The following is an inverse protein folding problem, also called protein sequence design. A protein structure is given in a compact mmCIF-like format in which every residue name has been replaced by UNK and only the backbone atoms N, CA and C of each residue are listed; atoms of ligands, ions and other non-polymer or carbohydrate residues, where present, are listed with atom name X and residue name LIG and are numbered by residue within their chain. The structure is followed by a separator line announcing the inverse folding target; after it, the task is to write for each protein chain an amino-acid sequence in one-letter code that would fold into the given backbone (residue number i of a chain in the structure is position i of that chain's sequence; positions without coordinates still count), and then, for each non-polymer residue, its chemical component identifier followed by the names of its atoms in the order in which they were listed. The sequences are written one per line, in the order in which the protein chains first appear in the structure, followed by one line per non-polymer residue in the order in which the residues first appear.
data_IF_608306888641
#
_entry.id   IF_608306888641
#
_cell.length_a   1.000
_cell.length_b   1.000
_cell.length_c   1.000
_cell.angle_alpha   90.00
_cell.angle_beta   90.00
_cell.angle_gamma   90.00
#
_symmetry.space_group_name_H-M   'P 1'
#
loop_
_entity.id
_entity.type
_entity.pdbx_description
1 polymer ?
#
# COMPACT_ATOMS: atom_id res chain seq x y z
N UNK A 1 -2.69 7.34 -2.74
CA UNK A 1 -2.53 8.56 -4.20
C UNK A 1 -1.75 9.57 -3.22
N UNK A 2 -0.60 9.46 -3.05
CA UNK A 2 0.89 10.22 -2.57
C UNK A 2 0.50 11.79 -3.25
N UNK A 3 0.62 11.51 -5.02
CA UNK A 3 0.46 12.69 -5.44
C UNK A 3 -0.79 13.18 -5.18
N UNK A 4 -2.03 13.04 -4.54
CA UNK A 4 -3.36 13.82 -4.39
C UNK A 4 -2.89 14.38 -3.21
N UNK A 5 -1.58 14.69 -2.70
CA UNK A 5 -1.29 15.27 -1.46
C UNK A 5 0.26 15.70 -1.35
N UNK A 6 0.43 16.35 -2.46
CA UNK A 6 1.55 17.44 -3.18
C UNK A 6 1.46 18.33 -2.32
N UNK A 7 -0.02 18.39 -2.10
CA UNK A 7 0.39 20.07 -1.48
C UNK A 7 0.09 20.43 -0.02
N UNK A 8 0.07 19.13 0.93
CA UNK A 8 0.17 18.64 1.98
C UNK A 8 1.94 18.48 2.32
N UNK A 9 2.80 18.56 1.51
CA UNK A 9 4.02 18.72 1.30
C UNK A 9 4.11 20.20 2.47
N UNK A 10 3.13 20.82 2.31
CA UNK A 10 3.71 22.29 2.78
C UNK A 10 5.00 22.03 3.54
N UNK A 11 6.17 22.89 4.11
CA UNK A 11 6.65 22.67 5.20
C UNK A 11 6.26 23.89 6.03
N UNK A 12 5.93 22.44 7.02
CA UNK A 12 5.71 23.29 8.02
C UNK A 12 7.15 23.66 9.29
N UNK A 13 7.17 24.49 9.83
CA UNK A 13 8.77 24.80 10.60
C UNK A 13 7.63 24.27 11.95
N UNK A 14 8.54 23.39 12.80
CA UNK A 14 7.78 22.67 14.39
C UNK A 14 7.87 24.00 14.87
N UNK A 15 8.24 25.14 15.06
CA UNK A 15 7.73 26.13 16.18
C UNK A 15 6.73 26.78 15.26
N UNK A 16 6.07 26.72 14.27
CA UNK A 16 4.69 27.38 13.60
C UNK A 16 3.72 25.90 14.21
N UNK A 17 4.41 24.76 13.97
CA UNK A 17 3.56 23.84 14.60
C UNK A 17 3.07 24.09 16.11
N UNK A 18 3.74 24.73 16.68
CA UNK A 18 4.11 24.97 18.21
C UNK A 18 4.54 23.83 19.09
N UNK A 19 5.17 23.28 18.35
CA UNK A 19 6.26 22.21 18.95
C UNK A 19 8.10 22.85 19.26
N UNK A 20 8.20 23.21 20.20
CA UNK A 20 9.20 24.49 20.48
C UNK A 20 10.09 23.66 21.61
N UNK A 21 11.14 23.23 21.23
CA UNK A 21 12.34 22.58 22.22
C UNK A 21 13.42 23.68 22.10
N UNK A 22 13.04 25.04 21.90
CA UNK A 22 13.81 25.81 21.93
C UNK A 22 13.63 27.18 23.28
N UNK A 23 12.79 26.64 24.27
CA UNK A 23 12.30 27.60 25.17
C UNK A 23 13.26 27.00 26.30
N UNK A 24 13.94 27.90 26.49
CA UNK A 24 14.84 27.50 28.25
C UNK A 24 14.26 27.28 29.29
N UNK A 25 13.04 27.16 29.63
CA UNK A 25 12.63 27.12 30.69
C UNK A 25 11.93 25.86 30.91
N UNK A 26 12.48 24.56 32.04
CA UNK A 26 12.57 23.03 31.95
C UNK A 26 10.43 22.79 32.50
N UNK A 27 9.67 24.04 32.22
CA UNK A 27 8.74 23.88 33.23
C UNK A 27 7.43 23.86 31.23
N UNK A 28 8.43 24.38 30.29
CA UNK A 28 7.51 24.32 29.27
C UNK A 28 7.16 23.40 28.64
N UNK A 29 5.81 22.63 28.31
CA UNK A 29 5.69 21.81 27.81
C UNK A 29 4.40 21.17 26.83
N UNK A 30 4.76 21.74 25.84
CA UNK A 30 3.97 21.69 24.57
C UNK A 30 3.23 20.70 24.79
N UNK A 31 1.65 21.05 24.62
CA UNK A 31 0.54 19.59 24.42
C UNK A 31 0.52 19.93 23.09
N UNK A 32 1.19 19.95 21.89
CA UNK A 32 1.36 20.20 20.77
C UNK A 32 1.59 18.51 19.92
N UNK A 33 0.51 18.00 19.38
CA UNK A 33 1.31 16.77 18.46
C UNK A 33 0.71 16.86 16.77
N UNK A 34 1.84 16.45 15.86
CA UNK A 34 1.68 16.22 14.58
C UNK A 34 1.55 14.80 14.53
N UNK A 35 0.46 14.21 14.22
CA UNK A 35 -0.02 12.82 13.91
C UNK A 35 -0.58 12.75 12.45
N UNK A 36 -0.13 11.78 11.99
CA UNK A 36 -0.37 11.37 10.80
C UNK A 36 -0.27 9.73 10.67
N UNK A 37 -1.74 9.05 10.20
CA UNK A 37 -2.02 7.96 10.27
C UNK A 37 -2.90 7.18 9.30
N UNK A 38 -3.08 6.14 9.17
CA UNK A 38 -4.32 5.63 7.97
C UNK A 38 -5.37 4.94 9.09
N UNK A 39 -6.28 4.88 8.79
CA UNK A 39 -7.65 4.58 9.54
C UNK A 39 -8.01 3.23 8.50
N UNK A 40 -8.06 2.86 7.46
CA UNK A 40 -8.51 1.76 6.54
C UNK A 40 -7.49 0.72 6.67
N UNK A 41 -7.60 -0.22 5.07
CA UNK A 41 -7.16 -1.62 5.21
C UNK A 41 -5.99 -1.14 4.53
N UNK A 42 -6.00 0.12 3.15
CA UNK A 42 -4.80 0.18 2.47
C UNK A 42 -3.69 1.22 3.18
N UNK A 43 -2.80 0.71 3.09
CA UNK A 43 -1.67 1.92 3.96
C UNK A 43 -1.42 3.11 3.60
N UNK A 44 -1.55 3.22 2.58
CA UNK A 44 -1.77 4.85 1.34
C UNK A 44 -2.71 5.10 1.13
N UNK A 45 -4.16 5.14 1.71
CA UNK A 45 -5.28 5.52 1.37
C UNK A 45 -5.01 7.45 1.43
N UNK A 46 -4.61 7.83 2.37
CA UNK A 46 -5.03 9.15 2.18
C UNK A 46 -3.07 9.79 2.28
N UNK A 47 -2.67 8.95 3.08
CA UNK A 47 -1.00 9.49 3.34
C UNK A 47 -0.20 8.32 3.32
N UNK A 48 1.28 8.19 2.68
CA UNK A 48 1.92 6.85 2.50
C UNK A 48 2.17 6.92 3.78
N UNK A 49 2.94 5.76 4.02
CA UNK A 49 3.35 5.39 5.80
C UNK A 49 5.08 6.16 5.28
N UNK A 50 5.10 7.23 5.69
CA UNK A 50 6.40 7.68 5.59
C UNK A 50 6.32 9.03 6.15
N UNK A 51 7.56 9.49 6.48
CA UNK A 51 7.50 11.08 6.48
C UNK A 51 9.09 11.04 6.63
N UNK A 52 9.18 12.69 7.08
CA UNK A 52 10.70 13.57 6.83
C UNK A 52 11.08 14.72 7.68
N UNK A 53 11.93 15.03 8.10
CA UNK A 53 12.35 16.27 8.61
C UNK A 53 13.52 16.59 7.98
N UNK A 54 13.99 17.98 8.20
CA UNK A 54 15.16 18.74 7.35
C UNK A 54 15.43 19.50 8.49
N UNK A 55 17.11 19.73 9.09
CA UNK A 55 17.30 20.29 10.20
C UNK A 55 18.43 21.22 8.99
N UNK A 56 18.11 22.54 8.54
CA UNK A 56 18.17 23.59 7.25
C UNK A 56 19.85 23.86 8.08
N UNK A 57 20.15 23.75 9.22
CA UNK A 57 20.88 25.04 10.05
C UNK A 57 22.10 23.47 10.03
N UNK A 58 21.66 22.19 10.15
CA UNK A 58 23.20 21.38 10.08
C UNK A 58 23.15 20.64 8.87
N UNK A 59 21.99 20.91 7.69
CA UNK A 59 22.28 20.39 6.48
C UNK A 59 21.98 19.02 6.69
N UNK A 60 21.20 18.29 7.74
CA UNK A 60 20.98 16.97 7.52
C UNK A 60 19.21 16.65 7.12
N UNK A 61 19.11 15.74 7.32
CA UNK A 61 17.84 15.57 7.27
C UNK A 61 17.37 14.04 7.98
N UNK A 62 16.68 13.75 8.14
CA UNK A 62 15.85 12.55 9.29
C UNK A 62 14.51 12.12 8.67
N UNK A 63 14.47 10.69 8.18
CA UNK A 63 13.55 10.10 7.21
C UNK A 63 13.14 9.10 8.16
N UNK A 64 12.07 8.41 7.97
CA UNK A 64 11.64 7.37 8.10
C UNK A 64 10.27 6.18 7.30
N UNK A 65 9.79 5.15 7.72
CA UNK A 65 8.87 4.19 6.71
C UNK A 65 8.16 3.45 7.85
N UNK A 66 6.89 3.41 7.65
CA UNK A 66 6.34 1.95 8.35
C UNK A 66 5.97 1.20 7.56
N UNK A 67 6.66 -0.19 7.64
CA UNK A 67 6.81 -1.42 6.75
C UNK A 67 5.20 -2.08 6.88
N UNK A 68 4.13 -1.72 6.84
CA UNK A 68 3.19 -2.26 6.60
C UNK A 68 2.25 -1.84 5.54
N UNK A 69 1.36 -3.28 5.22
CA UNK A 69 0.37 -3.15 3.91
C UNK A 69 -1.46 -2.16 4.83
N UNK A 70 -1.19 -2.76 6.18
CA UNK A 70 -2.35 -2.29 7.06
C UNK A 70 -2.59 -0.80 7.57
N UNK A 71 -2.93 -0.79 8.58
CA UNK A 71 -3.30 0.56 9.67
C UNK A 71 -1.69 0.66 10.39
N UNK A 72 -1.41 1.80 10.41
CA UNK A 72 -0.30 2.31 10.99
C UNK A 72 -0.67 4.31 11.42
N UNK A 73 0.42 4.77 12.36
CA UNK A 73 0.36 5.87 12.68
C UNK A 73 1.41 6.41 13.30
N UNK A 74 2.42 7.65 12.92
CA UNK A 74 3.23 7.92 13.28
C UNK A 74 3.11 9.25 14.05
N UNK A 75 3.86 9.96 15.05
CA UNK A 75 3.19 11.15 15.17
C UNK A 75 4.92 12.02 16.12
N UNK A 76 5.18 13.55 15.57
CA UNK A 76 6.30 13.67 16.51
C UNK A 76 5.56 15.03 17.76
N UNK A 77 6.08 15.18 18.70
CA UNK A 77 5.34 16.21 19.97
C UNK A 77 6.99 16.24 20.68
N UNK A 78 6.62 16.78 22.05
CA UNK A 78 7.71 17.28 22.85
C UNK A 78 7.69 16.73 23.86
N UNK A 79 8.76 16.77 24.69
CA UNK A 79 8.91 15.91 26.07
C UNK A 79 9.69 16.63 26.76
N UNK A 80 10.00 17.18 27.68
CA UNK A 80 10.64 17.44 28.28
C UNK A 80 11.69 18.60 27.69
N UNK A 81 11.56 19.63 26.74
CA UNK A 81 12.43 20.68 26.27
C UNK A 81 12.70 19.47 24.48
N UNK A 82 12.45 18.08 24.47
CA UNK A 82 12.94 17.62 23.43
C UNK A 82 11.96 16.83 22.77
N UNK A 83 11.83 16.99 20.89
CA UNK A 83 11.09 16.44 20.17
C UNK A 83 11.28 15.09 19.85
N UNK A 84 10.33 14.21 19.79
CA UNK A 84 10.65 12.72 19.65
C UNK A 84 9.36 12.34 18.09
N UNK A 85 9.91 11.40 17.89
CA UNK A 85 9.83 11.05 16.79
C UNK A 85 8.73 9.28 17.25
N UNK A 86 7.18 9.11 16.94
CA UNK A 86 6.71 7.76 17.37
C UNK A 86 6.49 7.32 16.05
N UNK A 87 6.64 5.88 16.04
CA UNK A 87 6.25 5.19 15.15
C UNK A 87 5.54 3.95 15.48
N UNK A 88 4.50 3.53 15.03
CA UNK A 88 3.61 2.29 15.09
C UNK A 88 2.75 1.62 14.17
N UNK A 89 2.62 0.66 14.10
CA UNK A 89 1.58 -0.23 13.20
C UNK A 89 0.52 0.38 14.09
N UNK A 90 -1.04 -0.27 13.91
CA UNK A 90 -2.39 -0.01 14.46
C UNK A 90 -2.45 0.01 16.05
N UNK A 91 -3.27 1.06 16.82
CA UNK A 91 -3.40 1.76 17.64
C UNK A 91 -4.57 1.50 18.24
N UNK A 92 -4.72 1.65 19.34
CA UNK A 92 -6.44 0.98 20.01
C UNK A 92 -7.27 2.49 19.59
N UNK A 93 -6.60 4.19 20.22
CA UNK A 93 -6.89 5.03 19.87
C UNK A 93 -7.46 5.31 18.06
N UNK A 94 -6.81 5.13 17.19
CA UNK A 94 -6.83 5.20 15.92
C UNK A 94 -7.30 4.35 14.70
N UNK A 95 -7.51 2.78 15.11
CA UNK A 95 -8.13 1.48 14.61
C UNK A 95 -8.18 0.67 15.57
N UNK A 96 -8.70 1.08 16.82
CA UNK A 96 -9.85 0.57 17.78
C UNK A 96 -8.76 -1.10 17.66
N UNK A 97 -7.60 -0.85 17.78
CA UNK A 97 -7.01 -2.43 17.48
C UNK A 97 -5.66 -2.20 19.15
N UNK A 98 -5.78 -3.70 19.50
CA UNK A 98 -5.37 -4.15 21.21
C UNK A 98 -5.05 -5.55 20.80
N UNK A 99 -3.67 -6.03 21.53
CA UNK A 99 -3.45 -7.20 21.89
C UNK A 99 -2.97 -7.28 22.93
N UNK A 100 -4.00 -8.26 23.76
CA UNK A 100 -3.67 -8.97 24.82
C UNK A 100 -2.63 -10.04 25.26
N UNK A 101 -1.29 -9.97 25.94
CA UNK A 101 -0.50 -10.74 26.29
C UNK A 101 -0.87 -11.80 27.31
N UNK A 102 -0.40 -12.62 27.10
CA UNK A 102 -0.63 -13.50 28.03
C UNK A 102 1.30 -14.01 28.72
N UNK A 103 1.44 -14.23 30.02
CA UNK A 103 2.72 -14.52 30.49
C UNK A 103 3.26 -15.70 29.71
N UNK A 104 4.20 -15.30 28.91
CA UNK A 104 5.10 -16.38 28.00
C UNK A 104 4.89 -15.94 26.60
N UNK A 105 4.02 -15.13 26.28
CA UNK A 105 3.70 -14.67 25.17
C UNK A 105 4.46 -13.52 24.35
N UNK A 106 4.87 -13.86 22.98
CA UNK A 106 5.68 -12.78 22.07
C UNK A 106 5.09 -11.90 21.19
N UNK A 107 4.94 -10.63 21.00
CA UNK A 107 4.27 -10.17 20.10
C UNK A 107 5.53 -9.37 19.29
N UNK A 108 5.10 -9.40 18.14
CA UNK A 108 6.51 -8.50 17.29
C UNK A 108 5.49 -7.56 16.40
N UNK A 109 6.15 -6.28 16.65
CA UNK A 109 5.46 -5.06 15.98
C UNK A 109 5.72 -5.14 15.00
N UNK A 110 4.76 -3.92 14.11
CA UNK A 110 5.10 -3.74 12.45
C UNK A 110 6.93 -2.94 12.27
N UNK A 111 7.24 -3.55 11.27
CA UNK A 111 8.46 -2.94 11.02
C UNK A 111 8.66 -1.41 10.85
N UNK A 112 9.85 -1.06 11.41
CA UNK A 112 9.82 0.75 11.32
C UNK A 112 11.22 0.60 10.91
N UNK A 113 11.61 1.51 9.46
CA UNK A 113 12.76 1.99 9.52
C UNK A 113 13.22 3.33 9.33
N UNK A 114 14.26 3.81 10.25
CA UNK A 114 14.35 5.02 10.50
C UNK A 114 16.06 5.02 9.98
N UNK A 115 16.19 6.36 9.37
CA UNK A 115 17.35 6.82 8.21
C UNK A 115 17.38 8.23 8.45
N UNK A 116 19.08 8.60 8.55
CA UNK A 116 19.42 9.88 8.14
C UNK A 116 20.23 10.11 6.84
N UNK A 117 20.06 11.18 6.39
CA UNK A 117 21.17 12.02 4.91
C UNK A 117 21.80 13.34 5.52
N UNK A 118 22.66 13.60 4.77
CA UNK A 118 23.48 14.59 4.99
C UNK A 118 23.10 15.08 3.57
N UNK A 119 22.14 16.19 4.02
CA UNK A 119 21.68 17.00 2.43
C UNK A 119 19.60 17.61 3.00
N UNK A 120 19.34 17.33 1.82
CA UNK A 120 17.85 17.90 1.81
C UNK A 120 16.87 16.89 1.43
N UNK A 121 15.74 16.53 0.82
CA UNK A 121 14.80 15.86 0.21
C UNK A 121 15.31 14.67 -1.00
N UNK A 122 16.06 15.55 -1.32
CA UNK A 122 16.99 14.29 -2.65
C UNK A 122 17.31 13.24 -2.66
N UNK A 123 18.44 13.67 -0.87
CA UNK A 123 19.15 12.87 -0.33
C UNK A 123 18.88 11.99 0.26
N UNK A 124 17.95 12.32 1.11
CA UNK A 124 17.19 11.19 2.02
C UNK A 124 16.61 10.24 1.21
N UNK A 125 15.42 10.53 -0.24
CA UNK A 125 14.85 9.81 -0.69
C UNK A 125 15.80 9.21 -1.62
N UNK A 126 17.26 9.39 -2.05
CA UNK A 126 17.77 8.58 -2.44
C UNK A 126 18.38 7.68 -1.08
N UNK A 127 18.73 8.33 -0.35
CA UNK A 127 19.48 6.57 0.69
C UNK A 127 17.90 5.86 1.16
N UNK A 128 16.48 6.19 1.06
CA UNK A 128 15.36 5.49 1.52
C UNK A 128 15.20 4.58 0.17
N UNK A 129 15.20 4.96 -1.02
CA UNK A 129 15.31 4.27 -2.17
C UNK A 129 16.64 3.01 -2.00
N UNK A 130 17.65 3.89 -1.16
CA UNK A 130 18.94 2.68 -1.87
C UNK A 130 18.77 1.22 -0.72
N UNK A 131 17.90 1.92 0.56
CA UNK A 131 17.55 0.84 1.55
C UNK A 131 16.46 0.07 0.94
N UNK A 132 15.42 0.95 0.37
CA UNK A 132 14.51 -0.25 -0.29
C UNK A 132 15.19 -1.36 -1.60
N UNK A 133 15.49 -0.93 -2.05
CA UNK A 133 16.43 -2.05 -2.90
C UNK A 133 17.25 -2.91 -2.38
N UNK A 134 17.44 -2.76 -1.03
CA UNK A 134 18.33 -3.81 -0.15
C UNK A 134 17.52 -4.74 0.78
N UNK A 135 16.18 -4.23 0.84
CA UNK A 135 15.56 -5.00 1.36
C UNK A 135 14.42 -5.70 0.33
N UNK A 136 14.55 -5.39 -0.71
CA UNK A 136 13.57 -6.21 -1.45
C UNK A 136 13.73 -7.39 -1.75
N UNK A 137 12.59 -8.42 -1.59
CA UNK A 137 12.64 -9.54 -1.92
C UNK A 137 13.41 -9.83 -3.57
N UNK A 138 14.32 -10.70 -3.43
CA UNK A 138 15.16 -11.12 -5.18
C UNK A 138 13.78 -12.10 -6.25
N UNK A 139 13.16 -11.30 -6.94
CA UNK A 139 12.85 -12.56 -7.32
C UNK A 139 13.17 -12.50 -8.88
N UNK A 140 12.15 -13.13 -10.16
CA UNK A 140 12.72 -12.66 -11.51
C UNK A 140 11.85 -11.35 -12.05
N UNK A 141 11.15 -11.35 -11.66
CA UNK A 141 9.95 -10.16 -12.44
C UNK A 141 11.29 -8.60 -11.86
N UNK A 142 11.81 -8.71 -11.04
CA UNK A 142 12.37 -7.69 -10.70
C UNK A 142 14.24 -7.45 -11.14
N UNK A 143 14.60 -8.38 -12.25
CA UNK A 143 16.01 -8.66 -13.11
C UNK A 143 15.37 -9.02 -14.35
N UNK A 144 13.98 -9.32 -14.34
CA UNK A 144 13.55 -9.08 -16.05
C UNK A 144 11.76 -8.88 -16.01
N UNK A 145 12.03 -7.10 -16.60
CA UNK A 145 10.84 -6.40 -16.33
C UNK A 145 10.03 -6.78 -17.25
N UNK A 146 9.07 -7.80 -17.28
CA UNK A 146 7.89 -8.66 -18.14
C UNK A 146 7.17 -7.50 -18.65
N UNK A 147 6.74 -7.68 -20.09
CA UNK A 147 5.79 -6.92 -20.24
C UNK A 147 4.34 -7.77 -20.10
N UNK A 148 3.50 -6.58 -19.86
CA UNK A 148 2.28 -7.45 -19.09
C UNK A 148 0.63 -6.42 -19.76
N UNK A 149 0.29 -7.34 -20.46
CA UNK A 149 -1.63 -7.01 -20.83
C UNK A 149 -2.18 -7.41 -19.57
N UNK A 150 -2.83 -6.61 -19.61
CA UNK A 150 -4.15 -6.05 -18.59
C UNK A 150 -5.72 -6.12 -19.48
N UNK A 151 -6.62 -6.75 -18.96
CA UNK A 151 -7.87 -6.52 -19.91
C UNK A 151 -8.80 -5.37 -19.27
N UNK A 152 -8.44 -4.79 -18.48
CA UNK A 152 -9.40 -3.79 -17.31
C UNK A 152 -9.84 -2.44 -18.13
N UNK A 153 -8.51 -1.70 -17.52
CA UNK A 153 -8.51 0.00 -18.38
C UNK A 153 -8.65 -0.49 -19.73
N UNK A 154 -9.77 0.81 -20.52
CA UNK A 154 -9.48 0.97 -21.84
C UNK A 154 -9.90 -0.26 -22.90
N UNK A 155 -10.40 -1.21 -22.12
CA UNK A 155 -10.60 -2.62 -22.42
C UNK A 155 -11.90 -3.31 -22.30
N UNK A 156 -12.39 -4.06 -21.24
CA UNK A 156 -13.33 -4.69 -20.38
C UNK A 156 -14.11 -4.09 -19.60
N UNK A 157 -13.21 -3.28 -18.64
CA UNK A 157 -13.93 -2.53 -17.53
C UNK A 157 -14.60 -3.14 -16.56
N UNK A 158 -14.05 -4.99 -16.30
CA UNK A 158 -14.64 -5.99 -15.50
C UNK A 158 -15.66 -6.40 -16.09
N UNK A 159 -15.76 -6.97 -17.32
CA UNK A 159 -16.92 -7.46 -18.02
C UNK A 159 -15.84 -8.77 -18.77
N UNK A 160 -14.86 -9.23 -18.05
CA UNK A 160 -14.26 -10.43 -19.02
C UNK A 160 -15.33 -11.70 -19.06
N UNK A 161 -14.96 -12.08 -20.40
CA UNK A 161 -15.53 -13.55 -20.99
C UNK A 161 -14.96 -14.32 -21.90
N UNK A 162 -15.33 -15.51 -21.77
CA UNK A 162 -14.67 -16.53 -22.96
C UNK A 162 -14.41 -15.78 -23.89
N UNK A 163 -15.39 -15.24 -24.63
CA UNK A 163 -15.29 -15.01 -25.79
C UNK A 163 -14.40 -13.73 -26.09
N UNK A 164 -14.54 -12.80 -25.11
CA UNK A 164 -13.98 -11.92 -25.27
C UNK A 164 -12.47 -11.71 -24.54
N UNK A 165 -12.27 -12.66 -24.20
CA UNK A 165 -10.74 -12.83 -24.27
C UNK A 165 -9.57 -13.27 -24.72
N UNK A 166 -10.29 -14.23 -25.64
CA UNK A 166 -9.35 -15.30 -26.41
C UNK A 166 -9.28 -14.09 -27.71
N UNK A 167 -9.95 -13.59 -28.43
CA UNK A 167 -9.17 -12.46 -29.42
C UNK A 167 -8.12 -11.36 -28.69
N UNK A 168 -8.30 -11.44 -27.54
CA UNK A 168 -7.59 -9.97 -26.76
C UNK A 168 -6.09 -10.66 -26.41
N UNK A 169 -6.34 -11.82 -25.73
CA UNK A 169 -5.15 -13.15 -25.54
C UNK A 169 -4.25 -13.20 -27.10
N UNK A 170 -4.79 -13.22 -28.21
CA UNK A 170 -4.55 -13.49 -29.13
C UNK A 170 -3.66 -12.03 -30.04
N UNK A 171 -4.06 -11.47 -29.61
CA UNK A 171 -3.63 -9.58 -30.51
C UNK A 171 -2.32 -9.50 -28.99
N UNK A 172 -2.12 -10.06 -27.55
CA UNK A 172 -1.71 -9.70 -26.54
C UNK A 172 -0.37 -10.67 -26.81
N UNK A 173 -0.66 -11.74 -27.42
CA UNK A 173 0.39 -12.68 -28.12
C UNK A 173 1.16 -11.78 -29.19
N UNK A 174 0.53 -11.71 -30.59
CA UNK A 174 1.33 -11.13 -31.20
C UNK A 174 2.00 -9.67 -31.01
N UNK A 175 1.64 -8.89 -30.20
CA UNK A 175 2.25 -7.70 -29.34
C UNK A 175 3.77 -8.04 -28.80
N UNK A 176 3.76 -9.24 -28.11
CA UNK A 176 4.55 -9.97 -27.69
C UNK A 176 4.81 -9.26 -25.71
N UNK A 177 3.37 -9.92 -25.90
CA UNK A 177 2.90 -9.92 -23.79
C UNK A 177 3.70 -10.98 -23.36
N UNK A 178 4.43 -10.59 -22.59
CA UNK A 178 4.67 -12.29 -21.54
C UNK A 178 3.46 -12.62 -20.16
N UNK A 179 2.90 -11.58 -19.74
CA UNK A 179 2.07 -11.69 -18.96
C UNK A 179 0.15 -11.64 -19.77
N UNK A 180 -0.67 -12.01 -19.04
CA UNK A 180 -1.82 -12.05 -19.86
C UNK A 180 -2.35 -11.77 -18.10
N UNK A 181 -2.81 -10.72 -18.13
CA UNK A 181 -3.78 -10.32 -16.51
C UNK A 181 -5.31 -9.98 -16.71
N UNK A 182 -6.29 -11.19 -16.19
CA UNK A 182 -7.72 -11.16 -16.11
C UNK A 182 -8.03 -10.43 -15.10
N UNK A 183 -8.75 -9.26 -14.83
CA UNK A 183 -8.58 -8.24 -13.71
C UNK A 183 -9.83 -8.58 -13.37
N UNK A 184 -10.34 -7.52 -13.23
CA UNK A 184 -12.20 -7.77 -12.41
C UNK A 184 -13.04 -7.94 -12.82
N UNK A 185 -13.83 -8.86 -12.33
CA UNK A 185 -15.08 -9.14 -12.94
C UNK A 185 -14.89 -10.78 -13.31
N UNK A 186 -13.97 -11.27 -12.99
CA UNK A 186 -14.24 -12.50 -13.35
C UNK A 186 -14.46 -13.96 -12.63
N UNK A 187 -14.74 -13.13 -11.40
CA UNK A 187 -15.56 -13.71 -10.06
C UNK A 187 -16.81 -13.55 -9.77
N UNK A 188 -17.48 -12.53 -11.04
CA UNK A 188 -19.04 -12.10 -10.15
C UNK A 188 -19.41 -12.50 -11.87
N UNK A 189 -20.71 -12.59 -12.00
CA UNK A 189 -21.77 -12.58 -12.91
C UNK A 189 -22.57 -11.10 -13.58
N UNK A 190 -22.92 -10.12 -12.34
CA UNK A 190 -23.04 -8.94 -12.41
C UNK A 190 -21.89 -7.92 -12.49
N UNK A 191 -22.27 -6.39 -11.52
CA UNK A 191 -21.44 -6.18 -11.42
C UNK A 191 -20.20 -6.22 -10.83
N UNK A 192 -19.04 -6.53 -11.04
CA UNK A 192 -17.87 -6.83 -10.60
C UNK A 192 -17.82 -6.47 -9.00
N UNK A 193 -17.89 -5.55 -8.48
CA UNK A 193 -17.44 -4.80 -7.33
C UNK A 193 -18.25 -4.92 -6.12
N UNK A 194 -19.72 -5.19 -6.36
CA UNK A 194 -20.64 -5.94 -5.33
C UNK A 194 -20.17 -7.33 -4.86
N UNK A 195 -20.46 -8.48 -5.99
CA UNK A 195 -19.19 -8.98 -5.92
C UNK A 195 -17.91 -9.57 -5.13
N UNK A 196 -16.73 -8.75 -4.96
CA UNK A 196 -15.85 -8.81 -4.26
C UNK A 196 -15.91 -9.89 -3.52
N UNK A 197 -14.35 -10.52 -3.42
CA UNK A 197 -14.61 -11.36 -2.04
C UNK A 197 -14.43 -12.50 -1.65
N UNK A 198 -15.35 -13.58 -2.50
CA UNK A 198 -15.30 -15.05 -2.39
C UNK A 198 -13.85 -15.45 -3.55
N UNK A 199 -13.85 -15.21 -4.52
CA UNK A 199 -12.93 -15.05 -5.76
C UNK A 199 -12.98 -16.64 -6.73
N UNK A 200 -14.20 -16.68 -6.63
CA UNK A 200 -14.51 -18.03 -7.45
C UNK A 200 -15.06 -17.74 -9.18
N UNK A 201 -14.26 -18.41 -10.01
CA UNK A 201 -14.40 -18.03 -11.53
C UNK A 201 -16.31 -18.06 -11.45
N UNK A 202 -16.72 -17.44 -12.10
CA UNK A 202 -18.35 -16.87 -12.75
C UNK A 202 -18.41 -17.62 -13.64
N UNK A 203 -19.37 -18.62 -13.63
CA UNK A 203 -20.04 -20.15 -14.40
C UNK A 203 -20.33 -19.36 -15.82
N UNK A 204 -21.19 -18.28 -15.97
CA UNK A 204 -21.93 -17.55 -16.58
C UNK A 204 -20.51 -17.19 -16.98
N UNK A 205 -19.80 -16.38 -17.06
CA UNK A 205 -18.59 -15.21 -17.62
C UNK A 205 -17.83 -16.38 -18.29
N UNK A 206 -17.70 -17.89 -17.95
CA UNK A 206 -16.36 -18.89 -18.35
C UNK A 206 -17.26 -20.10 -18.23
N UNK A 207 -18.13 -20.35 -19.57
CA UNK A 207 -18.92 -21.30 -19.42
C UNK A 207 -17.99 -22.82 -19.27
N UNK A 208 -16.82 -22.84 -19.94
CA UNK A 208 -15.53 -23.90 -20.05
C UNK A 208 -15.12 -24.05 -18.61
N UNK A 209 -15.13 -22.86 -17.76
CA UNK A 209 -14.67 -22.72 -17.04
C UNK A 209 -13.32 -21.79 -17.25
N UNK A 210 -12.83 -20.72 -15.85
CA UNK A 210 -11.57 -19.92 -16.32
C UNK A 210 -10.53 -20.76 -16.41
N UNK A 211 -10.82 -22.16 -16.49
CA UNK A 211 -9.45 -22.92 -16.60
C UNK A 211 -9.10 -22.85 -18.48
N UNK A 212 -10.02 -23.27 -19.07
CA UNK A 212 -10.25 -23.09 -20.21
C UNK A 212 -9.17 -21.90 -20.87
N UNK A 213 -9.70 -20.27 -20.83
CA UNK A 213 -9.06 -18.99 -21.05
C UNK A 213 -8.11 -19.61 -20.40
N UNK A 214 -6.93 -19.69 -18.97
CA UNK A 214 -6.12 -19.78 -18.42
C UNK A 214 -5.18 -20.82 -19.36
N UNK A 215 -5.14 -21.82 -19.75
CA UNK A 215 -4.75 -22.48 -20.59
C UNK A 215 -4.63 -22.19 -22.20
N UNK A 216 -5.35 -21.33 -22.32
CA UNK A 216 -5.09 -20.57 -23.73
C UNK A 216 -4.23 -19.61 -23.66
N UNK A 217 -4.40 -18.99 -22.76
CA UNK A 217 -2.97 -18.05 -22.62
C UNK A 217 -1.77 -18.71 -22.28
N UNK A 218 -1.52 -19.72 -22.15
CA UNK A 218 -0.41 -20.63 -21.50
C UNK A 218 0.00 -20.86 -22.74
N UNK A 219 -1.06 -21.47 -24.12
CA UNK A 219 -0.68 -22.29 -25.19
C UNK A 219 -0.03 -21.00 -26.45
N UNK A 220 -0.38 -19.83 -25.88
CA UNK A 220 0.70 -19.27 -26.62
C UNK A 220 1.46 -18.38 -25.84
N UNK A 221 2.25 -18.71 -24.87
CA UNK A 221 3.44 -19.08 -24.59
C UNK A 221 3.71 -17.59 -23.17
N UNK A 222 2.34 -17.44 -23.32
CA UNK A 222 1.80 -16.38 -22.17
C UNK A 222 1.80 -16.51 -20.44
N UNK A 223 2.54 -16.03 -19.39
CA UNK A 223 1.82 -16.43 -18.04
C UNK A 223 0.22 -15.89 -17.92
N UNK A 224 -0.78 -16.55 -17.31
CA UNK A 224 -1.83 -15.85 -16.86
C UNK A 224 -1.65 -15.43 -15.36
N UNK A 225 -2.55 -14.22 -15.22
CA UNK A 225 -2.51 -13.44 -14.02
C UNK A 225 -3.99 -13.50 -13.81
N UNK A 226 -4.72 -13.17 -12.35
CA UNK A 226 -5.73 -13.26 -12.40
C UNK A 226 -5.66 -11.70 -11.28
N UNK A 227 -6.75 -10.48 -11.86
CA UNK A 227 -6.63 -9.80 -10.12
C UNK A 227 -7.28 -10.12 -9.15
N UNK A 228 -6.83 -9.56 -7.96
CA UNK A 228 -7.71 -10.20 -6.78
C UNK A 228 -7.33 -8.75 -5.75
N UNK A 229 -8.31 -8.18 -5.38
CA UNK A 229 -8.36 -7.17 -4.17
C UNK A 229 -8.37 -7.71 -2.61
N UNK A 230 -7.93 -8.08 -2.07
CA UNK A 230 -8.00 -8.65 -0.39
C UNK A 230 -8.14 -7.78 0.43
N UNK A 231 -8.28 -6.31 0.34
CA UNK A 231 -8.89 -5.46 1.40
C UNK A 231 -9.84 -5.29 1.18
N UNK A 232 -11.12 -5.87 0.86
CA UNK A 232 -12.43 -5.66 0.46
C UNK A 232 -13.27 -6.59 0.10
N UNK A 233 -14.79 -6.51 0.65
CA UNK A 233 -15.35 -7.52 0.48
C UNK A 233 -16.79 -6.59 0.05
N UNK A 234 -17.29 -7.19 -0.98
CA UNK A 234 -18.35 -6.29 -1.41
C UNK A 234 -19.49 -6.81 -0.56
N UNK A 235 -20.36 -5.37 -0.98
CA UNK A 235 -22.08 -6.25 0.15
C UNK A 235 -22.88 -7.14 -0.54
N UNK A 236 -22.72 -7.34 -1.34
CA UNK A 236 -23.80 -8.75 -2.45
C UNK A 236 -22.32 -10.19 -2.16
N UNK A 237 -21.56 -9.83 -1.57
CA UNK A 237 -20.66 -11.49 -2.06
C UNK A 237 -21.34 -11.98 -1.17
N UNK A 238 -21.55 -13.61 -1.46
CA UNK A 238 -22.13 -14.86 -0.55
C UNK A 238 -21.38 -15.07 0.76
N UNK A 239 -19.92 -14.04 0.94
CA UNK A 239 -19.23 -13.92 1.83
C UNK A 239 -19.56 -13.35 3.05
N UNK A 240 -20.25 -12.44 2.74
CA UNK A 240 -20.28 -10.98 3.00
C UNK A 240 -21.23 -11.25 4.76
N UNK A 241 -21.98 -11.77 4.98
CA UNK A 241 -23.09 -12.00 5.89
C UNK A 241 -21.97 -13.00 6.72
N UNK A 242 -20.76 -13.70 6.56
CA UNK A 242 -20.03 -14.62 7.68
C UNK A 242 -19.29 -13.71 8.28
N UNK A 243 -19.04 -12.73 7.88
CA UNK A 243 -17.91 -11.94 8.50
C UNK A 243 -18.64 -10.79 9.76
N UNK A 244 -18.18 -10.61 10.81
CA UNK A 244 -18.65 -10.73 12.30
C UNK A 244 -18.64 -9.13 12.22
#
# INVERSE_FOLDING_TARGET
NAWQKELDWASYNLHELGLSSTQPHPMHRSSKTVGIGNTGNWSAKEYIPMGYLENQETESSLFWQIEHNGSWYWEISDQDGHVYLKLSGPTEHHNHWWKNLQPGETFVTVPAAVGAAAGGFDEAMGELTRYRRAIRRVNDDNENLKVIFNDYMNCLFGDPTTEKEIPLIDKAAEAGCEYFCIDAGWYSAGYWWDGVGEWLPSGERFPGGIKEVTDYIRSKGMIPGVWLELEVMGIKCPKADKVP
#
